data_IF_386132513896
#
_entry.id   IF_386132513896
#
_cell.length_a   1.000
_cell.length_b   1.000
_cell.length_c   1.000
_cell.angle_alpha   90.00
_cell.angle_beta   90.00
_cell.angle_gamma   90.00
#
_symmetry.space_group_name_H-M   'P 1'
#
loop_
_entity.id
_entity.type
_entity.pdbx_description
1 polymer ?
#
# COMPACT_ATOMS: atom_id res chain seq x y z
N UNK A 1 -14.37 -12.97 3.25
CA UNK A 1 -13.58 -12.04 2.95
C UNK A 1 -13.85 -10.74 2.29
N UNK A 2 -13.74 -9.42 2.33
CA UNK A 2 -14.10 -8.57 2.02
C UNK A 2 -13.25 -7.68 0.56
N UNK A 3 -13.49 -7.41 -0.22
CA UNK A 3 -12.52 -6.46 -1.02
C UNK A 3 -13.07 -5.29 -1.33
N UNK A 4 -11.94 -4.64 -1.61
CA UNK A 4 -11.80 -2.99 -1.51
C UNK A 4 -10.98 -2.95 -3.32
N UNK A 5 -11.63 -1.94 -4.01
CA UNK A 5 -10.89 -1.46 -5.29
C UNK A 5 -11.04 0.15 -5.34
N UNK A 6 -9.98 0.77 -5.21
CA UNK A 6 -10.00 2.33 -5.26
C UNK A 6 -8.63 2.72 -6.03
N UNK A 7 -8.95 4.10 -6.63
CA UNK A 7 -7.68 4.76 -7.20
C UNK A 7 -7.89 6.06 -7.24
N UNK A 8 -6.61 6.60 -7.87
CA UNK A 8 -6.48 8.41 -7.86
C UNK A 8 -5.33 8.29 -9.02
N UNK A 9 -5.71 9.38 -9.70
CA UNK A 9 -4.94 10.07 -10.35
C UNK A 9 -3.88 10.74 -9.30
N UNK A 10 -2.32 11.06 -10.25
CA UNK A 10 -1.44 11.53 -9.23
C UNK A 10 -0.55 12.31 -10.65
N UNK A 11 -0.08 13.63 -9.90
CA UNK A 11 -0.05 14.60 -11.15
C UNK A 11 2.04 13.95 -11.10
N UNK A 12 2.27 13.37 -11.44
CA UNK A 12 3.57 12.81 -11.04
C UNK A 12 4.24 11.63 -12.34
N UNK A 13 4.95 11.43 -13.04
CA UNK A 13 5.44 10.48 -13.49
C UNK A 13 5.32 8.93 -13.41
N UNK A 14 5.14 7.87 -14.22
CA UNK A 14 4.40 6.57 -13.70
C UNK A 14 5.46 6.20 -12.70
N UNK A 15 6.84 6.16 -12.99
CA UNK A 15 7.84 6.18 -12.37
C UNK A 15 8.52 6.25 -10.80
N UNK A 16 8.09 7.74 -10.88
CA UNK A 16 8.08 8.27 -9.38
C UNK A 16 7.08 7.99 -8.49
N UNK A 17 6.27 7.76 -8.83
CA UNK A 17 4.86 7.05 -7.94
C UNK A 17 5.27 5.76 -7.78
N UNK A 18 6.00 5.21 -9.02
CA UNK A 18 6.21 3.53 -8.55
C UNK A 18 7.23 3.84 -7.68
N UNK A 19 8.49 4.55 -7.93
CA UNK A 19 9.46 4.33 -6.87
C UNK A 19 8.98 4.24 -5.08
N UNK A 20 8.26 5.90 -4.87
CA UNK A 20 8.07 6.07 -3.74
C UNK A 20 7.31 5.16 -3.08
N UNK A 21 6.47 4.14 -4.15
CA UNK A 21 5.46 3.28 -3.28
C UNK A 21 6.53 1.84 -2.58
N UNK A 22 7.84 1.77 -3.10
CA UNK A 22 8.79 1.37 -3.25
C UNK A 22 9.71 1.02 -1.88
N UNK A 23 9.59 2.45 -0.92
CA UNK A 23 9.74 3.04 -0.01
C UNK A 23 9.33 2.98 1.34
N UNK A 24 8.78 1.77 1.46
CA UNK A 24 8.05 1.01 2.49
C UNK A 24 8.16 2.02 3.56
N UNK A 25 8.92 1.93 4.49
CA UNK A 25 9.39 3.24 5.50
C UNK A 25 8.85 4.46 5.45
N UNK A 26 8.63 4.92 4.40
CA UNK A 26 7.89 6.30 4.58
C UNK A 26 6.38 6.14 4.30
N UNK A 27 5.78 4.81 4.09
CA UNK A 27 4.71 4.80 4.50
C UNK A 27 3.84 5.57 5.63
N UNK A 28 4.11 5.87 6.84
CA UNK A 28 3.74 6.59 8.27
C UNK A 28 3.57 8.09 7.49
N UNK A 29 4.67 8.31 6.26
CA UNK A 29 3.79 10.19 6.08
C UNK A 29 2.92 10.40 5.16
N UNK A 30 2.46 9.47 4.83
CA UNK A 30 0.91 9.33 4.07
C UNK A 30 0.04 8.56 4.29
N UNK A 31 0.03 7.10 5.08
CA UNK A 31 -1.14 6.33 5.54
C UNK A 31 -1.54 6.75 7.15
N UNK A 32 -2.74 6.86 7.36
CA UNK A 32 -3.03 7.03 8.42
C UNK A 32 -2.97 5.72 9.33
N UNK A 33 -2.14 6.04 10.13
CA UNK A 33 -2.51 4.80 11.95
C UNK A 33 -1.31 4.23 11.56
N UNK A 34 -0.76 3.95 10.43
CA UNK A 34 0.67 3.68 10.31
C UNK A 34 1.78 4.00 11.34
N UNK A 35 2.05 3.01 11.83
CA UNK A 35 3.31 3.91 12.81
C UNK A 35 4.79 3.63 12.86
N UNK A 36 5.03 2.47 11.87
CA UNK A 36 6.08 2.20 11.65
C UNK A 36 6.49 1.20 10.54
N UNK A 37 6.78 0.95 9.65
CA UNK A 37 7.00 -0.54 8.70
C UNK A 37 8.54 -0.50 8.45
N UNK A 38 9.10 -1.79 8.93
CA UNK A 38 10.39 -2.57 8.50
C UNK A 38 10.73 -3.33 7.95
N UNK A 39 11.98 -2.89 6.91
CA UNK A 39 12.02 -3.28 5.67
C UNK A 39 12.88 -4.79 5.69
N UNK A 40 12.52 -5.92 6.17
CA UNK A 40 13.63 -7.29 6.88
C UNK A 40 14.48 -7.45 5.77
N UNK A 41 13.68 -7.30 4.39
CA UNK A 41 14.48 -8.27 3.11
C UNK A 41 14.13 -7.73 2.01
N UNK A 42 14.43 -8.02 0.81
CA UNK A 42 13.60 -7.62 -0.58
C UNK A 42 12.07 -7.86 -0.69
N UNK A 43 11.68 -9.01 -0.17
CA UNK A 43 10.41 -9.52 0.17
C UNK A 43 9.72 -9.12 1.27
N UNK A 44 10.48 -9.17 2.72
CA UNK A 44 9.86 -8.80 3.62
C UNK A 44 9.53 -8.06 4.57
N UNK A 45 8.74 -7.76 5.17
CA UNK A 45 8.38 -5.83 5.85
C UNK A 45 7.30 -6.87 7.66
N UNK A 46 7.78 -5.93 7.88
CA UNK A 46 7.36 -5.86 9.55
C UNK A 46 6.41 -4.35 9.79
N UNK A 47 4.61 -4.63 10.06
CA UNK A 47 4.01 -3.59 9.76
C UNK A 47 3.48 -3.71 11.38
N UNK A 48 3.34 -1.99 11.81
CA UNK A 48 2.97 -1.83 13.05
C UNK A 48 1.99 -0.89 13.26
N UNK A 49 0.86 -0.98 13.12
CA UNK A 49 -0.40 -0.30 12.87
C UNK A 49 -1.31 0.14 14.30
N UNK A 50 -1.84 1.48 14.29
CA UNK A 50 -3.18 1.13 14.68
C UNK A 50 -4.56 1.22 13.96
N UNK A 51 -5.00 0.01 13.91
CA UNK A 51 -6.12 -0.51 12.92
C UNK A 51 -7.87 -0.24 14.36
N UNK A 52 -8.06 0.74 14.21
CA UNK A 52 -9.54 0.52 15.18
C UNK A 52 -9.65 1.11 16.39
N UNK A 53 -8.31 1.73 16.57
CA UNK A 53 -8.33 2.14 17.78
C UNK A 53 -7.07 1.43 18.48
N UNK A 54 -6.68 0.05 18.42
CA UNK A 54 -5.48 -0.81 18.40
C UNK A 54 -4.65 -1.26 17.66
N UNK A 55 -3.21 -0.96 18.48
CA UNK A 55 -2.34 -1.39 17.64
C UNK A 55 -2.04 -2.40 17.52
N UNK A 56 -1.76 -3.01 16.52
CA UNK A 56 -1.70 -4.49 15.72
C UNK A 56 -0.15 -4.22 15.44
N UNK A 57 0.60 -5.74 15.36
CA UNK A 57 1.49 -5.82 14.26
C UNK A 57 1.78 -7.32 13.56
N UNK A 58 2.23 -7.14 12.02
CA UNK A 58 1.98 -8.21 11.48
C UNK A 58 3.21 -8.02 10.64
N UNK A 59 3.33 -9.26 10.17
CA UNK A 59 4.60 -9.51 8.83
C UNK A 59 3.61 -9.76 7.26
N UNK A 60 4.34 -9.19 6.42
CA UNK A 60 3.90 -9.15 5.01
C UNK A 60 5.03 -9.62 4.28
N UNK A 61 4.65 -10.30 2.80
CA UNK A 61 5.83 -10.27 1.74
C UNK A 61 5.16 -9.87 1.09
N UNK A 62 6.11 -9.28 -0.21
CA UNK A 62 6.15 -9.20 -1.57
C UNK A 62 5.74 -10.40 -2.41
N UNK A 63 4.86 -10.92 -2.92
CA UNK A 63 4.64 -11.92 -3.58
C UNK A 63 4.81 -11.48 -5.39
N UNK A 64 4.70 -10.13 -5.59
CA UNK A 64 4.95 -10.00 -7.16
C UNK A 64 5.59 -8.56 -7.06
N UNK A 65 6.85 -7.44 -7.80
CA UNK A 65 7.01 -6.71 -8.01
C UNK A 65 7.47 -6.38 -9.24
N UNK A 66 6.90 -5.60 -9.75
CA UNK A 66 7.23 -5.47 -11.36
C UNK A 66 7.60 -3.60 -11.52
N UNK A 67 8.84 -2.92 -11.84
CA UNK A 67 8.94 -1.80 -11.41
C UNK A 67 7.78 -1.06 -12.74
N UNK A 68 7.48 0.26 -12.07
CA UNK A 68 6.24 0.78 -13.20
C UNK A 68 5.21 0.21 -13.02
N UNK A 69 4.59 -1.05 -12.92
CA UNK A 69 3.61 -1.93 -12.89
C UNK A 69 2.60 -2.75 -11.93
N UNK A 70 2.99 -3.09 -10.75
CA UNK A 70 2.88 -3.27 -9.71
C UNK A 70 3.60 -3.91 -8.77
N UNK A 71 2.92 -3.82 -7.54
CA UNK A 71 3.71 -4.52 -6.54
C UNK A 71 2.21 -4.82 -5.55
N UNK A 72 2.56 -6.38 -5.38
CA UNK A 72 1.69 -7.21 -4.98
C UNK A 72 1.92 -7.59 -3.38
N UNK A 73 1.18 -8.02 -2.63
CA UNK A 73 1.64 -8.77 -1.28
C UNK A 73 0.47 -9.58 -0.62
N UNK A 74 1.25 -10.06 0.49
CA UNK A 74 0.25 -11.21 1.26
C UNK A 74 0.39 -10.99 2.59
N UNK A 75 -0.45 -10.47 3.87
CA UNK A 75 0.30 -11.00 5.17
C UNK A 75 0.36 -12.10 5.53
N UNK A 76 1.24 -12.50 6.38
CA UNK A 76 1.80 -13.66 7.18
C UNK A 76 1.48 -13.23 9.02
N UNK A 77 0.53 -14.13 9.40
CA UNK A 77 0.41 -13.83 11.17
C UNK A 77 -0.56 -12.17 11.01
N UNK A 78 -1.36 -12.42 12.62
CA UNK A 78 -1.76 -11.61 12.87
C UNK A 78 -3.28 -10.76 11.84
N UNK A 79 -3.42 -9.43 11.51
CA UNK A 79 -4.62 -9.21 10.41
C UNK A 79 -4.23 -9.61 8.75
N UNK A 80 -5.42 -10.47 8.14
CA UNK A 80 -5.25 -10.74 6.68
C UNK A 80 -5.85 -9.69 6.29
N UNK A 81 -4.32 -9.50 5.31
CA UNK A 81 -4.85 -8.83 4.37
C UNK A 81 -3.83 -9.59 2.49
N UNK A 82 -4.37 -9.63 1.64
CA UNK A 82 -3.66 -9.60 0.50
C UNK A 82 -4.31 -8.81 -0.27
N UNK A 83 -3.42 -8.07 -1.48
CA UNK A 83 -3.23 -7.39 -2.68
C UNK A 83 -2.47 -6.76 -3.35
N UNK A 84 -3.06 -6.08 -4.68
CA UNK A 84 -2.08 -5.40 -5.49
C UNK A 84 -2.45 -3.61 -5.46
N UNK A 85 -1.08 -3.25 -5.45
CA UNK A 85 -1.22 -1.73 -6.00
C UNK A 85 -0.81 -1.96 -7.42
N UNK A 86 -1.16 -1.30 -8.36
CA UNK A 86 -0.95 -1.20 -10.07
C UNK A 86 -0.80 0.28 -10.16
N UNK A 87 -0.05 0.44 -11.00
CA UNK A 87 0.13 1.70 -11.50
C UNK A 87 0.43 1.50 -13.18
N UNK A 88 -0.73 3.30 -13.46
CA UNK A 88 -1.15 3.18 -15.61
C UNK A 88 -0.56 4.51 -15.85
N UNK A 89 0.67 4.10 -16.56
CA UNK A 89 0.80 5.49 -16.86
C UNK A 89 -0.26 6.18 -17.58
N UNK A 90 -0.51 7.44 -17.54
CA UNK A 90 -1.53 8.40 -18.44
C UNK A 90 -0.94 9.31 -19.64
N UNK A 91 -0.19 9.91 -19.05
CA UNK A 91 1.02 10.54 -19.74
C UNK A 91 2.23 10.98 -19.06
N UNK A 92 3.33 11.59 -19.92
CA UNK A 92 4.32 11.76 -19.54
C UNK A 92 4.66 12.16 -18.30
N UNK A 93 3.92 13.00 -17.69
CA UNK A 93 3.98 13.65 -16.15
C UNK A 93 2.69 13.24 -15.25
N UNK A 94 2.09 12.04 -15.62
CA UNK A 94 0.87 11.88 -15.11
C UNK A 94 0.41 10.13 -15.22
N UNK A 95 0.02 9.70 -13.84
CA UNK A 95 -0.33 8.56 -13.89
C UNK A 95 -1.43 8.05 -12.77
N UNK A 96 -2.02 7.00 -12.84
CA UNK A 96 -3.56 6.32 -12.23
C UNK A 96 -2.37 5.25 -10.90
N UNK A 97 -2.77 5.51 -9.76
CA UNK A 97 -2.69 3.86 -8.85
C UNK A 97 -3.75 3.60 -8.68
N UNK A 98 -4.22 2.43 -8.49
CA UNK A 98 -4.65 1.77 -8.30
C UNK A 98 -4.73 0.83 -7.03
N UNK A 99 -5.30 0.64 -5.92
CA UNK A 99 -5.68 -0.63 -5.14
C UNK A 99 -6.12 -1.56 -5.40
N UNK A 100 -6.29 -2.62 -5.22
CA UNK A 100 -7.02 -3.68 -5.05
C UNK A 100 -6.76 -4.98 -4.07
N UNK A 101 -7.91 -4.73 -3.13
CA UNK A 101 -7.42 -5.59 -1.72
C UNK A 101 -8.14 -6.48 -0.83
N UNK A 102 -7.70 -7.51 -0.85
CA UNK A 102 -8.90 -8.53 0.10
C UNK A 102 -8.17 -8.72 1.40
N UNK A 103 -9.41 -8.43 2.75
CA UNK A 103 -9.28 -8.57 4.37
C UNK A 103 -9.92 -9.03 4.69
N UNK A 104 -9.98 -9.43 5.89
CA UNK A 104 -10.49 -10.44 6.59
C UNK A 104 -11.20 -9.32 7.77
N UNK A 105 -12.92 -9.04 7.27
CA UNK A 105 -12.91 -8.13 8.37
C UNK A 105 -13.32 -8.33 10.44
N UNK A 106 -13.14 -9.73 10.77
CA UNK A 106 -13.00 -9.86 11.80
C UNK A 106 -11.79 -9.44 11.95
N UNK A 107 -10.82 -9.40 11.52
CA UNK A 107 -9.80 -9.19 12.29
C UNK A 107 -9.37 -7.74 12.62
N UNK A 108 -10.34 -6.69 11.98
CA UNK A 108 -10.73 -5.26 12.70
C UNK A 108 -11.39 -5.26 13.93
N UNK A 109 -11.05 -4.42 14.95
CA UNK A 109 -11.62 -4.47 16.02
C UNK A 109 -13.15 -3.86 16.34
N UNK A 110 -13.67 -4.44 17.07
CA UNK A 110 -15.22 -4.62 17.40
C UNK A 110 -15.53 -3.66 17.68
N UNK A 111 -15.25 -2.51 17.70
CA UNK A 111 -15.39 -1.45 18.32
C UNK A 111 -16.07 -0.47 16.87
N UNK A 112 -15.23 -1.22 15.70
CA UNK A 112 -15.70 -0.21 15.01
C UNK A 112 -16.70 -0.61 13.58
N UNK A 113 -18.03 -0.20 14.33
CA UNK A 113 -19.36 -0.53 13.71
C UNK A 113 -19.50 -0.82 12.29
N UNK A 114 -19.26 -0.02 11.68
CA UNK A 114 -18.96 -0.65 9.77
C UNK A 114 -17.56 -0.58 9.93
N UNK A 115 -17.04 -1.99 9.61
CA UNK A 115 -16.12 -2.17 9.27
C UNK A 115 -15.99 -2.34 7.94
N UNK A 116 -16.54 -2.40 6.51
CA UNK A 116 -16.29 -2.12 5.04
C UNK A 116 -15.81 -0.69 4.62
N UNK A 117 -16.95 0.13 5.70
CA UNK A 117 -16.64 1.54 5.61
C UNK A 117 -15.48 2.37 6.63
N UNK A 118 -15.46 1.64 7.19
CA UNK A 118 -13.57 2.04 8.09
C UNK A 118 -12.79 1.82 6.96
N UNK A 119 -12.82 0.69 6.64
CA UNK A 119 -11.32 0.57 5.81
C UNK A 119 -11.47 1.20 4.05
N UNK A 120 -12.51 1.63 3.58
CA UNK A 120 -12.73 2.35 2.51
C UNK A 120 -12.55 3.59 2.75
N UNK A 121 -13.01 4.14 3.68
CA UNK A 121 -12.42 5.40 3.94
C UNK A 121 -10.95 5.91 4.27
N UNK A 122 -9.93 4.71 5.41
CA UNK A 122 -8.78 4.60 5.54
C UNK A 122 -8.40 4.35 4.10
N UNK A 123 -8.58 3.51 3.32
CA UNK A 123 -7.51 3.66 1.82
C UNK A 123 -8.37 4.67 1.29
N UNK A 124 -9.28 5.22 0.85
CA UNK A 124 -9.25 6.31 -0.18
C UNK A 124 -8.42 7.69 0.58
N UNK A 125 -8.68 7.58 2.07
CA UNK A 125 -7.51 8.93 2.22
C UNK A 125 -6.35 8.30 1.99
N UNK A 126 -5.82 7.71 2.32
CA UNK A 126 -4.53 7.17 2.63
C UNK A 126 -4.30 7.17 0.52
N UNK A 127 -4.83 7.11 -0.13
CA UNK A 127 -4.36 7.31 -1.74
C UNK A 127 -4.36 9.40 -2.11
N UNK A 128 -5.27 9.97 -1.53
CA UNK A 128 -5.22 11.04 -1.39
C UNK A 128 -3.97 11.68 -0.43
N UNK A 129 -3.83 11.47 0.58
CA UNK A 129 -2.54 11.74 1.37
C UNK A 129 -1.25 11.18 0.51
N UNK A 130 -0.78 10.37 -0.60
CA UNK A 130 -0.18 9.86 -1.10
C UNK A 130 0.20 10.58 -2.07
N UNK A 131 -1.02 11.37 -2.64
CA UNK A 131 -1.51 12.12 -4.07
C UNK A 131 -0.86 13.68 -3.20
N UNK A 132 -1.01 14.25 -2.59
CA UNK A 132 -0.19 14.96 -1.74
C UNK A 132 0.62 15.15 -1.83
N UNK A 133 1.51 13.64 -0.94
CA UNK A 133 2.93 13.92 -0.33
C UNK A 133 3.90 13.43 -1.68
N UNK A 134 3.26 13.16 -2.86
CA UNK A 134 4.34 12.97 -3.77
C UNK A 134 3.88 14.19 -4.67
N UNK A 135 3.27 15.13 -4.75
CA UNK A 135 3.10 15.82 -5.87
C UNK A 135 3.38 17.32 -5.14
N UNK A 136 3.43 17.22 -3.96
CA UNK A 136 4.45 18.32 -2.71
C UNK A 136 5.57 18.17 -3.01
N UNK A 137 6.03 16.89 -3.08
CA UNK A 137 7.68 16.94 -2.90
C UNK A 137 8.37 17.10 -4.67
N UNK A 138 7.60 16.34 -5.37
CA UNK A 138 8.17 16.51 -7.15
C UNK A 138 8.37 15.21 -7.46
N UNK A 139 9.32 14.70 -6.36
CA UNK A 139 10.68 13.63 -6.45
C UNK A 139 10.25 12.73 -5.41
N UNK A 140 10.66 11.52 -5.76
CA UNK A 140 10.47 10.33 -4.87
C UNK A 140 11.59 10.44 -3.90
N UNK A 141 11.89 9.66 -2.59
CA UNK A 141 12.69 9.96 -1.48
C UNK A 141 13.55 8.59 -1.66
N UNK A 142 13.12 7.94 -2.98
CA UNK A 142 14.31 6.37 -3.00
C UNK A 142 13.30 5.48 -3.74
N UNK A 143 14.10 4.75 -4.26
CA UNK A 143 14.13 3.96 -5.49
C UNK A 143 14.26 2.60 -5.03
N UNK A 144 13.45 1.29 -5.50
CA UNK A 144 14.12 -0.43 -5.55
C UNK A 144 13.40 -0.79 -7.07
N UNK A 145 13.85 -1.01 -7.78
CA UNK A 145 13.56 -1.55 -9.67
C UNK A 145 13.87 -2.50 -9.73
N UNK A 146 14.39 -3.25 -8.28
CA UNK A 146 14.42 -5.00 -9.07
C UNK A 146 12.89 -5.55 -8.75
N UNK A 147 13.18 -6.73 -9.78
CA UNK A 147 11.97 -7.65 -10.05
C UNK A 147 11.35 -9.14 -9.38
N UNK A 148 10.66 -9.23 -8.95
CA UNK A 148 10.09 -10.21 -7.78
C UNK A 148 8.75 -10.72 -8.78
N UNK A 149 9.27 -12.16 -9.08
CA UNK A 149 8.69 -12.84 -9.79
C UNK A 149 7.27 -13.87 -9.42
N UNK A 150 6.39 -14.41 -9.40
CA UNK A 150 5.57 -15.37 -8.45
C UNK A 150 6.20 -16.61 -9.07
N UNK A 151 6.40 -17.36 -8.11
CA UNK A 151 6.52 -18.73 -8.61
C UNK A 151 5.89 -19.25 -9.35
N UNK A 152 6.43 -20.11 -10.38
CA UNK A 152 5.49 -20.86 -11.53
C UNK A 152 5.14 -22.22 -11.08
N UNK A 153 3.83 -22.40 -10.92
CA UNK A 153 3.32 -23.64 -10.73
C UNK A 153 4.04 -24.92 -11.10
#
# INVERSE_FOLDING_TARGET
MAMIEKSIEVEVPVSTAYNQYTQFEEFPQFMEGVEQITQLDDQRLHWAANVGGQRKEWYARITEQIPDERIAWVSEGGTFTSGVVTFHRLDENRCRVMLQMEYDPESIVEEVGDKLGFVTRRVDGDLKRFKEYIESRGVETGAWRGTISRPVP
#
